data_IF_815937254324
#
_entry.id   IF_815937254324
#
_cell.length_a   1.000
_cell.length_b   1.000
_cell.length_c   1.000
_cell.angle_alpha   90.00
_cell.angle_beta   90.00
_cell.angle_gamma   90.00
#
_symmetry.space_group_name_H-M   'P 1'
#
loop_
_entity.id
_entity.type
_entity.pdbx_description
1 polymer ?
#
# COMPACT_ATOMS: atom_id res chain seq x y z
N UNK A 1 17.75 -7.19 27.26
CA UNK A 1 17.16 -8.16 27.00
C UNK A 1 18.23 -9.36 26.77
N UNK A 2 19.14 -9.48 26.31
CA UNK A 2 20.19 -10.35 26.03
C UNK A 2 20.80 -10.71 27.23
N UNK A 3 20.97 -9.81 28.30
CA UNK A 3 21.43 -10.32 29.70
C UNK A 3 20.58 -10.96 30.42
N UNK A 4 19.18 -10.86 30.55
CA UNK A 4 18.12 -11.53 30.61
C UNK A 4 17.84 -13.17 30.22
N UNK A 5 17.96 -12.78 29.01
CA UNK A 5 17.96 -14.80 28.35
C UNK A 5 18.73 -15.28 28.69
N UNK A 6 20.48 -14.49 28.74
CA UNK A 6 21.57 -15.27 29.46
C UNK A 6 21.34 -15.95 31.53
N UNK A 7 20.85 -14.79 31.98
CA UNK A 7 20.68 -15.02 33.25
C UNK A 7 19.57 -16.09 33.57
N UNK A 8 18.54 -16.10 32.14
CA UNK A 8 17.36 -16.84 32.91
C UNK A 8 17.30 -18.83 31.87
N UNK A 9 18.64 -18.62 31.50
CA UNK A 9 18.95 -19.71 30.57
C UNK A 9 17.51 -19.91 28.88
N UNK A 10 17.56 -18.78 28.69
CA UNK A 10 16.59 -18.70 27.26
C UNK A 10 17.63 -18.59 25.96
N UNK A 11 17.26 -19.24 25.15
CA UNK A 11 17.86 -18.75 23.09
C UNK A 11 17.36 -18.20 22.99
N UNK A 12 17.36 -16.86 22.07
CA UNK A 12 16.68 -16.18 21.64
C UNK A 12 17.53 -15.81 20.63
N UNK A 13 17.29 -15.14 19.40
CA UNK A 13 17.63 -14.63 18.05
C UNK A 13 17.51 -13.11 18.04
N UNK A 14 18.48 -12.64 17.74
CA UNK A 14 18.35 -10.95 17.30
C UNK A 14 17.33 -10.18 16.94
N UNK A 15 16.66 -10.96 15.99
CA UNK A 15 15.52 -10.42 15.51
C UNK A 15 14.18 -10.44 16.87
N UNK A 16 13.82 -11.48 17.35
CA UNK A 16 12.88 -11.74 18.20
C UNK A 16 13.44 -10.89 19.30
N UNK A 17 14.65 -10.44 19.95
CA UNK A 17 14.94 -9.82 21.13
C UNK A 17 14.57 -8.00 20.81
N UNK A 18 15.34 -8.03 19.39
CA UNK A 18 14.72 -6.87 18.63
C UNK A 18 12.79 -6.44 18.32
N UNK A 19 12.34 -7.55 18.29
CA UNK A 19 10.93 -7.50 18.30
C UNK A 19 10.23 -7.24 19.88
N UNK A 20 11.08 -7.85 20.96
CA UNK A 20 10.96 -7.73 22.17
C UNK A 20 10.69 -6.33 22.70
N UNK A 21 11.79 -5.83 22.54
CA UNK A 21 12.57 -4.75 22.80
C UNK A 21 11.31 -3.23 22.06
N UNK A 22 11.13 -3.33 20.82
CA UNK A 22 10.02 -2.80 19.88
C UNK A 22 8.48 -2.44 20.37
N UNK A 23 8.40 -4.18 20.97
CA UNK A 23 6.84 -4.05 21.72
C UNK A 23 7.16 -3.34 23.41
N UNK A 24 8.08 -3.05 23.78
CA UNK A 24 8.32 -2.18 24.88
C UNK A 24 8.23 -1.12 24.62
N UNK A 25 8.17 -0.37 23.31
CA UNK A 25 8.23 0.70 23.30
C UNK A 25 9.66 1.64 24.01
N UNK A 26 10.40 0.97 24.31
CA UNK A 26 11.51 1.78 24.53
C UNK A 26 11.79 1.86 26.69
N UNK A 27 10.41 1.13 26.70
CA UNK A 27 10.34 1.17 28.39
C UNK A 27 10.79 -0.43 28.76
N UNK A 28 11.98 -0.54 29.48
CA UNK A 28 12.55 -1.54 29.80
C UNK A 28 11.14 -2.47 30.26
N UNK A 29 10.20 -1.91 31.54
CA UNK A 29 9.32 -2.97 31.87
C UNK A 29 8.34 -3.64 30.74
N UNK A 30 8.02 -2.44 30.22
CA UNK A 30 6.99 -3.59 28.68
C UNK A 30 7.52 -4.34 27.90
N UNK A 31 8.62 -4.29 27.70
CA UNK A 31 9.55 -4.89 26.82
C UNK A 31 9.81 -6.03 27.87
N UNK A 32 10.34 -6.34 29.35
CA UNK A 32 9.96 -7.41 29.93
C UNK A 32 8.74 -8.07 30.23
N UNK A 33 8.21 -7.29 30.21
CA UNK A 33 6.17 -8.28 30.36
C UNK A 33 6.08 -8.78 28.89
N UNK A 34 6.72 -8.41 27.98
CA UNK A 34 6.63 -9.03 26.21
C UNK A 34 7.34 -10.26 26.89
N UNK A 35 8.71 -10.09 27.23
CA UNK A 35 9.50 -11.11 27.29
C UNK A 35 8.72 -12.55 27.77
N UNK A 36 8.60 -12.34 29.22
CA UNK A 36 7.43 -12.65 30.29
C UNK A 36 6.60 -13.49 29.55
N UNK A 37 5.48 -12.71 28.50
CA UNK A 37 4.64 -13.37 27.84
C UNK A 37 5.42 -14.23 26.69
N UNK A 38 6.18 -14.18 25.96
CA UNK A 38 6.82 -15.27 25.02
C UNK A 38 6.93 -16.00 26.23
N UNK A 39 7.86 -16.03 26.92
CA UNK A 39 8.49 -17.57 27.23
C UNK A 39 7.23 -18.18 27.80
N UNK A 40 6.19 -18.21 28.36
CA UNK A 40 4.86 -18.31 28.28
C UNK A 40 4.36 -19.08 27.31
N UNK A 41 4.38 -18.78 26.04
CA UNK A 41 3.48 -19.17 24.97
C UNK A 41 4.92 -20.07 24.05
N UNK A 42 5.91 -19.98 24.14
CA UNK A 42 6.91 -20.19 23.31
C UNK A 42 7.97 -20.93 24.18
N UNK A 43 8.05 -21.35 25.30
CA UNK A 43 9.11 -21.52 26.07
C UNK A 43 10.36 -21.22 26.14
N UNK A 44 11.22 -21.79 26.22
CA UNK A 44 12.51 -21.04 26.41
C UNK A 44 13.85 -21.03 25.02
N UNK A 45 12.68 -21.47 23.72
CA UNK A 45 13.08 -20.93 22.77
C UNK A 45 12.99 -20.14 21.96
N UNK A 46 12.79 -18.48 21.82
CA UNK A 46 12.72 -17.32 21.51
C UNK A 46 12.79 -17.41 19.94
N UNK A 47 12.48 -18.25 18.66
CA UNK A 47 12.64 -17.75 17.54
C UNK A 47 11.10 -16.46 16.70
N UNK A 48 11.64 -16.24 16.03
CA UNK A 48 11.12 -15.14 15.40
C UNK A 48 9.99 -15.12 14.63
N UNK A 49 9.62 -16.43 13.81
CA UNK A 49 8.78 -16.72 13.27
C UNK A 49 7.65 -16.97 14.21
N UNK A 50 8.06 -18.33 15.57
CA UNK A 50 6.90 -18.64 16.30
C UNK A 50 6.46 -17.81 17.14
N UNK A 51 7.43 -16.49 18.21
CA UNK A 51 7.31 -15.10 18.54
C UNK A 51 6.49 -14.44 17.94
N UNK A 52 6.40 -14.08 16.32
CA UNK A 52 5.37 -13.17 16.08
C UNK A 52 4.34 -13.49 15.85
N UNK A 53 3.71 -15.07 15.71
CA UNK A 53 2.67 -15.48 16.09
C UNK A 53 1.97 -15.53 16.99
N UNK A 54 2.96 -15.91 18.54
CA UNK A 54 2.26 -16.01 19.39
C UNK A 54 2.18 -14.87 20.17
N UNK A 55 2.42 -13.75 19.71
CA UNK A 55 2.52 -12.64 20.47
C UNK A 55 1.57 -11.44 19.23
N UNK A 56 1.06 -11.86 18.57
CA UNK A 56 0.01 -11.45 17.43
C UNK A 56 0.54 -10.22 16.82
N UNK A 57 2.02 -10.75 16.62
CA UNK A 57 3.03 -9.31 15.42
C UNK A 57 2.45 -9.59 14.51
N UNK A 58 1.93 -8.10 13.75
CA UNK A 58 1.57 -8.32 12.10
C UNK A 58 2.74 -8.30 11.28
N UNK A 59 2.42 -8.50 10.40
CA UNK A 59 3.97 -9.02 9.25
C UNK A 59 4.04 -7.85 8.63
N UNK A 60 5.17 -6.98 8.28
CA UNK A 60 5.64 -6.02 8.05
C UNK A 60 5.09 -5.97 6.23
N UNK A 61 5.52 -7.17 5.68
CA UNK A 61 4.56 -7.70 4.25
C UNK A 61 3.41 -6.79 4.26
N UNK A 62 2.36 -7.26 5.56
CA UNK A 62 0.74 -6.93 5.35
C UNK A 62 0.66 -5.61 5.31
N UNK A 63 1.62 -4.73 5.38
CA UNK A 63 1.12 -2.75 5.79
C UNK A 63 2.28 -2.77 4.22
N UNK A 64 3.05 -3.19 3.83
CA UNK A 64 3.63 -2.85 2.18
C UNK A 64 2.60 -3.33 0.91
N UNK A 65 1.76 -4.35 1.63
CA UNK A 65 0.73 -5.01 0.70
C UNK A 65 -0.56 -3.93 0.47
N UNK A 66 -0.91 -3.51 1.53
CA UNK A 66 -1.93 -2.32 1.90
C UNK A 66 -1.46 -1.03 1.40
N UNK A 67 -0.07 -0.60 1.52
CA UNK A 67 0.17 0.83 0.51
C UNK A 67 0.17 0.37 -1.18
N UNK A 68 0.60 -0.59 -1.61
CA UNK A 68 0.22 -1.20 -2.99
C UNK A 68 -0.89 -1.03 -3.26
N UNK A 69 -2.37 -1.36 -2.43
CA UNK A 69 -3.17 -1.15 -2.95
C UNK A 69 -3.77 0.44 -2.94
N UNK A 70 -3.75 1.02 -1.85
CA UNK A 70 -3.46 2.44 -2.25
C UNK A 70 -2.79 3.04 -3.38
N UNK A 71 -1.24 2.95 -3.42
CA UNK A 71 -1.14 3.61 -5.00
C UNK A 71 -1.87 2.91 -6.01
N UNK A 72 -2.26 1.82 -6.30
CA UNK A 72 -3.25 1.20 -7.15
C UNK A 72 -4.85 1.53 -6.87
N UNK A 73 -4.90 2.17 -6.19
CA UNK A 73 -6.51 2.65 -6.04
C UNK A 73 -7.09 1.47 -5.82
N UNK A 74 -6.82 0.46 -5.28
CA UNK A 74 -7.57 -1.04 -5.19
C UNK A 74 -8.52 -1.39 -4.13
N UNK A 75 -9.47 -0.72 -4.04
CA UNK A 75 -10.37 -1.24 -2.85
C UNK A 75 -10.93 -2.09 -2.44
N UNK A 76 -10.95 -3.31 -4.01
CA UNK A 76 -11.33 -4.59 -3.59
C UNK A 76 -9.95 -6.10 -3.16
N UNK A 77 -8.79 -4.61 -3.08
CA UNK A 77 -7.67 -5.62 -2.44
C UNK A 77 -7.51 -5.47 -1.07
N UNK A 78 -8.41 -4.13 -0.53
CA UNK A 78 -8.34 -3.76 0.63
C UNK A 78 -9.38 -4.46 1.31
N UNK A 79 -10.13 -4.48 0.67
CA UNK A 79 -10.78 -5.87 1.44
C UNK A 79 -10.52 -6.62 1.53
N UNK A 80 -10.11 -7.33 0.82
CA UNK A 80 -9.23 -8.89 0.67
C UNK A 80 -8.25 -8.83 2.06
N UNK A 81 -7.56 -7.83 2.22
CA UNK A 81 -6.45 -7.59 3.14
C UNK A 81 -7.53 -7.39 4.19
N UNK A 82 -8.30 -6.86 4.35
CA UNK A 82 -9.08 -6.78 6.18
C UNK A 82 -9.62 -8.05 5.96
N UNK A 83 -10.14 -8.85 5.75
CA UNK A 83 -10.72 -10.62 5.72
C UNK A 83 -9.33 -11.51 6.24
N UNK A 84 -8.45 -11.16 5.49
CA UNK A 84 -7.18 -11.78 5.80
C UNK A 84 -6.89 -11.16 7.45
N UNK A 85 -6.83 -9.96 7.94
CA UNK A 85 -6.55 -9.54 8.89
C UNK A 85 -7.50 -10.08 9.91
N UNK A 86 -8.60 -10.34 9.99
CA UNK A 86 -9.61 -10.89 10.73
C UNK A 86 -9.66 -12.49 10.90
N UNK A 87 -9.16 -13.14 9.52
CA UNK A 87 -9.47 -14.40 9.70
C UNK A 87 -8.06 -14.83 10.10
N UNK A 88 -6.64 -14.08 10.13
CA UNK A 88 -5.40 -14.38 11.00
C UNK A 88 -5.55 -14.57 12.61
N UNK A 89 -7.03 -13.10 12.97
CA UNK A 89 -7.00 -13.56 14.16
C UNK A 89 -6.29 -12.24 14.89
N UNK A 90 -5.67 -11.46 14.02
CA UNK A 90 -4.99 -9.81 14.63
C UNK A 90 -5.63 -9.08 15.13
N UNK A 91 -5.05 -8.91 16.11
CA UNK A 91 -5.73 -7.21 17.06
C UNK A 91 -5.72 -6.01 15.82
N UNK A 92 -6.66 -5.62 15.82
CA UNK A 92 -6.65 -4.28 14.65
C UNK A 92 -6.05 -3.02 15.38
N UNK A 93 -6.21 -2.92 16.60
CA UNK A 93 -5.56 -1.85 17.03
C UNK A 93 -3.72 -1.71 17.26
N UNK A 94 -3.34 -3.06 17.22
CA UNK A 94 -2.04 -3.53 17.07
C UNK A 94 -1.83 -3.31 15.31
N UNK A 95 -2.83 -3.82 14.62
CA UNK A 95 -2.86 -3.65 12.71
C UNK A 95 -2.59 -2.03 12.70
N UNK A 96 -3.15 -1.09 13.50
CA UNK A 96 -3.12 0.44 13.14
C UNK A 96 -2.05 1.13 13.33
N UNK A 97 -1.51 0.55 14.80
CA UNK A 97 -0.24 0.84 15.16
C UNK A 97 0.62 0.82 14.25
N UNK A 98 1.01 -0.63 14.03
CA UNK A 98 1.92 -1.17 13.01
C UNK A 98 2.16 -0.14 11.54
N UNK A 99 0.53 0.17 10.81
CA UNK A 99 0.11 0.88 10.03
C UNK A 99 0.45 2.09 10.28
N UNK A 100 0.34 3.17 11.08
CA UNK A 100 1.15 4.13 11.43
C UNK A 100 2.40 4.03 11.28
N UNK A 101 3.14 3.06 12.14
CA UNK A 101 4.49 2.97 12.01
C UNK A 101 5.28 2.62 10.62
N UNK A 102 4.22 2.06 9.92
CA UNK A 102 5.08 2.00 8.54
C UNK A 102 5.00 2.74 8.08
N UNK A 103 3.61 3.99 7.68
CA UNK A 103 3.47 5.11 7.54
C UNK A 103 4.76 6.40 8.05
N UNK A 104 4.94 5.77 8.54
CA UNK A 104 5.81 7.14 9.42
C UNK A 104 7.38 6.47 8.88
N UNK A 105 7.61 5.53 8.62
CA UNK A 105 9.18 4.68 8.02
C UNK A 105 8.54 5.35 6.67
N UNK A 106 7.35 5.25 5.47
CA UNK A 106 7.37 6.20 4.67
C UNK A 106 7.87 7.21 4.51
N UNK A 107 7.29 7.91 4.85
CA UNK A 107 7.39 9.52 5.27
C UNK A 107 9.13 9.47 5.45
N UNK A 108 9.42 9.30 6.79
CA UNK A 108 10.95 9.29 6.78
C UNK A 108 12.16 8.90 5.69
N UNK A 109 11.54 7.73 5.15
CA UNK A 109 12.47 7.16 3.63
C UNK A 109 12.37 8.58 2.42
N UNK A 110 10.95 8.73 2.55
CA UNK A 110 10.53 10.09 1.45
C UNK A 110 11.46 11.56 2.13
N UNK A 111 11.17 11.67 2.89
CA UNK A 111 11.89 13.22 3.53
C UNK A 111 13.50 12.98 3.72
N UNK A 112 14.32 12.23 3.82
CA UNK A 112 15.20 12.09 4.58
C UNK A 112 16.46 10.61 3.56
N UNK A 113 15.85 10.00 3.50
CA UNK A 113 16.63 8.66 2.68
C UNK A 113 16.29 7.39 3.37
N UNK A 114 16.61 6.29 2.76
CA UNK A 114 16.09 5.24 3.70
C UNK A 114 17.41 5.02 4.55
N UNK A 115 18.77 5.63 4.81
CA UNK A 115 19.05 5.57 5.61
C UNK A 115 19.19 5.99 7.52
N UNK A 116 18.22 6.98 7.10
CA UNK A 116 16.87 7.31 8.17
C UNK A 116 16.27 6.51 9.08
N UNK A 117 16.42 5.42 8.32
CA UNK A 117 15.71 3.97 9.21
C UNK A 117 16.51 3.29 9.92
N UNK A 118 17.35 3.81 10.66
CA UNK A 118 18.52 2.80 11.77
C UNK A 118 17.85 1.80 12.56
N UNK A 119 16.44 1.70 13.28
CA UNK A 119 16.11 0.83 13.80
C UNK A 119 15.34 -0.27 12.63
N UNK A 120 15.35 -0.09 11.40
CA UNK A 120 15.23 -1.47 10.38
C UNK A 120 16.08 -1.62 9.76
N UNK A 121 15.92 -3.32 9.59
CA UNK A 121 16.86 -4.12 8.95
C UNK A 121 17.31 -3.57 7.38
N UNK A 122 18.76 -3.71 6.82
CA UNK A 122 18.96 -2.96 6.11
C UNK A 122 18.44 -3.59 4.29
N UNK A 123 18.02 -4.92 4.48
CA UNK A 123 17.00 -5.03 3.28
C UNK A 123 15.49 -4.36 3.38
N UNK A 124 14.90 -4.32 4.22
CA UNK A 124 13.47 -3.33 4.20
C UNK A 124 13.71 -2.14 4.36
N UNK A 125 15.16 -1.25 4.36
CA UNK A 125 15.23 0.36 4.55
C UNK A 125 14.87 0.13 2.77
N UNK A 126 15.65 -0.36 1.84
CA UNK A 126 15.70 -0.39 0.48
C UNK A 126 14.46 -0.53 -0.18
N UNK A 127 13.48 -1.60 0.16
CA UNK A 127 11.94 -1.51 -0.11
C UNK A 127 11.41 -0.42 0.36
N UNK A 128 11.64 0.47 1.75
CA UNK A 128 10.81 1.51 2.31
C UNK A 128 11.35 2.59 1.11
N UNK A 129 12.63 2.41 0.78
CA UNK A 129 12.88 3.93 -0.09
C UNK A 129 12.58 4.09 -1.90
N UNK A 130 12.45 2.49 -2.01
CA UNK A 130 11.61 2.31 -3.53
C UNK A 130 10.51 2.40 -3.26
N UNK A 131 9.74 2.15 -2.49
CA UNK A 131 7.95 2.76 -2.35
C UNK A 131 7.77 4.04 -1.40
N UNK A 132 8.55 4.38 -1.06
CA UNK A 132 8.59 6.21 -0.96
C UNK A 132 8.18 7.22 -2.03
N UNK A 133 9.01 6.60 -2.75
CA UNK A 133 8.80 7.65 -4.17
C UNK A 133 7.38 7.45 -4.97
N UNK A 134 6.31 6.74 -4.68
CA UNK A 134 5.55 6.22 -5.06
C UNK A 134 3.99 7.04 -4.34
N UNK A 135 4.67 7.31 -3.25
CA UNK A 135 3.91 8.75 -2.50
C UNK A 135 4.19 10.39 -2.48
N UNK A 136 3.53 10.87 -2.61
CA UNK A 136 3.85 12.74 -2.21
C UNK A 136 3.94 12.76 -0.54
N UNK A 137 4.97 13.35 -0.43
CA UNK A 137 4.45 13.68 1.33
C UNK A 137 3.28 13.85 2.09
N UNK A 138 2.40 15.09 1.12
CA UNK A 138 1.35 15.33 1.42
C UNK A 138 0.31 14.23 1.93
N UNK A 139 0.47 12.99 0.68
CA UNK A 139 -0.34 12.11 0.56
C UNK A 139 -0.05 11.57 1.71
N UNK A 140 1.18 11.07 1.98
CA UNK A 140 1.40 10.40 3.48
C UNK A 140 1.48 11.16 5.13
N UNK A 141 1.29 12.03 4.92
CA UNK A 141 0.93 13.03 5.81
C UNK A 141 -0.53 12.58 6.33
N UNK A 142 -1.59 12.85 5.49
CA UNK A 142 -2.76 12.35 5.22
C UNK A 142 -3.33 10.77 5.94
N UNK A 143 -2.80 10.26 5.25
CA UNK A 143 -2.63 8.72 5.14
C UNK A 143 -2.28 8.45 6.76
N UNK A 144 -1.51 8.92 7.35
CA UNK A 144 -0.65 8.82 8.85
C UNK A 144 -1.71 9.55 9.82
N UNK A 145 -2.44 10.62 9.44
CA UNK A 145 -3.41 11.13 10.28
C UNK A 145 -4.47 10.25 10.04
N UNK A 146 -5.26 9.79 9.30
CA UNK A 146 -6.46 8.70 9.26
C UNK A 146 -5.63 7.45 9.90
N UNK A 147 -4.69 6.94 9.73
CA UNK A 147 -4.21 5.82 10.79
C UNK A 147 -4.60 6.20 12.22
N UNK A 148 -4.01 6.92 12.43
CA UNK A 148 -4.15 7.95 14.33
C UNK A 148 -5.37 8.11 14.72
N UNK A 149 -6.42 8.39 13.57
CA UNK A 149 -7.58 8.81 14.04
C UNK A 149 -8.54 7.60 14.29
N UNK A 150 -8.40 6.68 12.74
CA UNK A 150 -8.63 5.36 13.43
C UNK A 150 -8.56 4.78 14.80
N UNK A 151 -7.24 4.80 14.73
CA UNK A 151 -7.12 3.93 16.41
C UNK A 151 -7.69 4.71 17.44
N UNK A 152 -8.31 5.16 17.83
CA UNK A 152 -8.93 5.85 19.21
C UNK A 152 -11.14 5.85 18.23
N UNK A 153 -10.88 5.54 16.64
CA UNK A 153 -12.22 5.43 16.69
C UNK A 153 -12.46 3.88 17.35
N UNK A 154 -11.50 2.94 16.10
CA UNK A 154 -11.98 1.24 16.60
C UNK A 154 -11.43 0.97 18.24
N UNK A 155 -10.93 1.99 19.14
CA UNK A 155 -10.70 1.78 20.67
C UNK A 155 -12.67 1.92 21.19
N UNK A 156 -13.11 3.01 20.56
CA UNK A 156 -14.67 3.27 20.79
C UNK A 156 -15.49 2.63 20.58
N UNK A 157 -15.39 2.07 19.16
CA UNK A 157 -16.38 1.58 18.27
C UNK A 157 -17.20 -0.13 18.75
N UNK A 158 -18.33 0.31 18.69
CA UNK A 158 -19.05 -1.04 18.99
C UNK A 158 -18.99 -2.00 17.73
N UNK A 159 -18.43 -1.64 16.59
CA UNK A 159 -18.35 -2.30 15.36
C UNK A 159 -16.71 -1.72 14.56
N UNK A 160 -16.21 -1.96 15.82
CA UNK A 160 -14.03 -2.18 15.09
C UNK A 160 -13.83 -2.94 13.82
N UNK A 161 -14.31 -3.47 13.64
CA UNK A 161 -14.22 -3.80 12.04
C UNK A 161 -14.96 -3.80 11.15
N UNK A 162 -15.81 -3.02 10.77
CA UNK A 162 -16.30 -2.07 10.00
C UNK A 162 -15.73 -0.34 9.84
N UNK A 163 -15.37 0.07 10.98
CA UNK A 163 -14.60 1.32 11.34
C UNK A 163 -12.78 0.92 10.33
N UNK A 164 -12.41 -0.31 10.63
CA UNK A 164 -11.13 -0.56 9.92
C UNK A 164 -11.56 -0.91 8.44
N UNK A 165 -12.61 -1.26 7.58
CA UNK A 165 -13.39 -1.72 6.67
C UNK A 165 -12.99 0.12 5.90
N UNK A 166 -13.88 1.19 6.46
CA UNK A 166 -14.22 2.31 5.90
C UNK A 166 -12.81 2.89 6.13
N UNK A 167 -12.06 3.55 7.12
CA UNK A 167 -10.76 4.21 6.85
C UNK A 167 -9.85 3.50 5.78
N UNK A 168 -9.41 2.19 5.70
CA UNK A 168 -8.86 1.73 5.00
C UNK A 168 -9.72 1.89 3.17
N UNK A 169 -10.73 1.71 3.11
CA UNK A 169 -11.18 1.98 2.04
C UNK A 169 -11.07 3.53 1.84
N UNK A 170 -11.13 4.46 2.84
CA UNK A 170 -10.83 5.81 2.60
C UNK A 170 -9.78 6.38 1.54
N UNK A 171 -8.50 5.14 2.31
CA UNK A 171 -7.15 6.03 2.33
C UNK A 171 -7.11 5.17 0.45
N UNK A 172 -7.28 4.10 0.09
CA UNK A 172 -7.50 3.65 -1.03
C UNK A 172 -7.81 4.51 -2.06
N UNK A 173 -9.10 5.25 -1.63
CA UNK A 173 -9.56 6.25 -2.90
C UNK A 173 -8.40 7.67 -2.39
N UNK A 174 -7.64 8.12 -2.01
CA UNK A 174 -7.18 9.28 -1.14
C UNK A 174 -6.77 9.99 -2.43
N UNK A 175 -6.15 9.30 -3.56
CA UNK A 175 -5.51 10.01 -4.81
C UNK A 175 -6.26 10.56 -5.63
N UNK A 176 -7.62 9.51 -5.46
CA UNK A 176 -8.80 9.70 -6.76
C UNK A 176 -9.26 11.18 -6.17
N UNK A 177 -9.55 11.76 -4.97
CA UNK A 177 -10.41 12.52 -4.32
C UNK A 177 -9.32 14.03 -4.53
N UNK A 178 -7.79 13.85 -4.36
CA UNK A 178 -6.67 14.92 -5.02
C UNK A 178 -6.84 15.30 -6.38
N UNK A 179 -6.88 14.20 -7.30
CA UNK A 179 -7.12 14.24 -8.55
C UNK A 179 -8.36 15.22 -9.37
N UNK A 180 -9.41 14.65 -8.19
CA UNK A 180 -10.70 15.34 -8.97
C UNK A 180 -10.33 16.82 -7.98
N UNK A 181 -9.93 17.45 -7.07
CA UNK A 181 -9.53 18.67 -6.71
C UNK A 181 -8.98 19.58 -7.68
N UNK A 182 -7.93 18.80 -7.72
CA UNK A 182 -7.18 19.29 -9.38
C UNK A 182 -7.37 19.81 -10.32
N UNK A 183 -8.40 19.03 -11.31
CA UNK A 183 -9.35 19.27 -12.31
C UNK A 183 -10.31 20.32 -12.40
N UNK A 184 -11.09 20.50 -10.52
CA UNK A 184 -12.26 21.27 -10.17
C UNK A 184 -11.37 22.56 -10.52
N UNK A 185 -10.40 22.90 -9.78
CA UNK A 185 -9.30 24.28 -9.58
C UNK A 185 -8.76 24.80 -11.25
N UNK A 186 -8.72 23.67 -11.92
CA UNK A 186 -8.13 24.22 -13.33
C UNK A 186 -9.85 25.04 -14.22
N UNK A 187 -10.66 23.82 -13.70
CA UNK A 187 -11.67 24.53 -14.30
C UNK A 187 -12.46 26.16 -13.90
N UNK A 188 -12.21 25.84 -12.49
CA UNK A 188 -12.41 27.41 -12.14
C UNK A 188 -11.61 28.76 -12.56
N UNK A 189 -10.72 27.88 -12.76
CA UNK A 189 -9.33 29.08 -13.39
C UNK A 189 -9.80 29.37 -15.16
N UNK A 190 -9.78 28.08 -15.67
CA UNK A 190 -10.20 28.49 -17.12
C UNK A 190 -11.71 29.65 -17.32
N UNK A 191 -12.75 29.41 -16.05
CA UNK A 191 -14.27 30.24 -15.99
C UNK A 191 -13.36 31.33 -16.02
N UNK A 192 -12.60 31.83 -14.96
CA UNK A 192 -11.97 32.86 -14.42
C UNK A 192 -11.11 33.79 -15.80
N UNK A 193 -10.39 33.11 -16.53
CA UNK A 193 -9.68 33.64 -17.80
C UNK A 193 -10.81 33.98 -19.37
N UNK A 194 -11.80 33.06 -18.72
CA UNK A 194 -12.98 33.09 -20.11
C UNK A 194 -13.90 34.56 -19.90
N UNK A 195 -14.12 34.60 -18.26
CA UNK A 195 -14.64 36.00 -18.11
C UNK A 195 -13.98 37.17 -18.22
N UNK A 196 -12.51 36.83 -18.06
CA UNK A 196 -11.55 37.79 -18.24
C UNK A 196 -10.92 38.62 -19.71
N UNK A 197 -11.82 37.69 -20.40
CA UNK A 197 -11.40 37.65 -21.95
C UNK A 197 -9.79 37.36 -22.42
N UNK A 198 -8.98 36.93 -21.40
CA UNK A 198 -7.90 36.39 -22.08
C UNK A 198 -7.69 34.42 -21.79
N UNK A 199 -8.40 33.65 -23.04
CA UNK A 199 -8.64 32.63 -23.80
C UNK A 199 -6.81 32.42 -24.33
N UNK A 200 -6.48 31.71 -23.64
CA UNK A 200 -4.98 31.42 -24.31
C UNK A 200 -5.22 31.07 -25.87
N UNK A 201 -4.78 31.31 -26.65
CA UNK A 201 -4.89 31.14 -28.06
C UNK A 201 -4.17 29.82 -28.41
N UNK A 202 -4.59 28.90 -28.27
CA UNK A 202 -3.86 27.65 -28.54
C UNK A 202 -4.12 26.72 -29.84
N UNK A 203 -3.48 27.40 -30.62
CA UNK A 203 -3.42 27.01 -32.16
C UNK A 203 -1.74 27.20 -32.71
N UNK A 204 -0.99 26.69 -32.64
CA UNK A 204 0.12 25.66 -33.19
C UNK A 204 -0.23 25.36 -34.51
N UNK A 205 -0.55 26.52 -35.44
CA UNK A 205 -0.62 26.45 -36.85
C UNK A 205 0.73 25.98 -37.61
N UNK A 206 1.03 24.17 -37.55
CA UNK A 206 2.10 23.97 -38.43
C UNK A 206 1.38 23.27 -39.43
N UNK A 207 1.32 24.37 -40.28
CA UNK A 207 0.53 24.33 -42.04
C UNK A 207 1.39 23.89 -42.79
N UNK A 208 1.66 22.33 -42.80
CA UNK A 208 1.77 21.72 -44.23
C UNK A 208 1.18 21.18 -44.80
N UNK A 209 0.19 21.53 -45.62
CA UNK A 209 -0.55 20.83 -46.58
C UNK A 209 -0.13 19.78 -47.74
N UNK A 210 -0.28 18.50 -47.36
CA UNK A 210 0.34 17.65 -48.59
C UNK A 210 -0.04 17.96 -49.77
N UNK A 211 0.75 18.42 -50.90
CA UNK A 211 0.68 18.91 -52.62
C UNK A 211 0.20 18.17 -53.35
N UNK A 212 -0.53 18.31 -54.07
CA UNK A 212 -1.26 17.39 -55.35
C UNK A 212 -0.59 16.11 -55.60
N UNK A 213 -1.61 15.35 -55.98
CA UNK A 213 -1.53 14.26 -56.80
C UNK A 213 -3.08 13.71 -57.53
N UNK A 214 -3.27 13.96 -58.81
CA UNK A 214 -4.31 13.03 -59.51
C UNK A 214 -3.84 12.81 -60.50
N UNK A 215 -4.28 11.45 -60.97
CA UNK A 215 -4.84 10.52 -61.82
C UNK A 215 -3.80 9.76 -62.91
N UNK A 216 -3.38 8.38 -62.56
CA UNK A 216 -4.27 7.64 -63.67
C UNK A 216 -4.88 6.17 -63.35
N UNK A 217 -5.99 5.95 -63.78
CA UNK A 217 -6.56 4.66 -64.12
C UNK A 217 -5.71 3.44 -64.80
N UNK A 218 -5.39 2.28 -64.56
CA UNK A 218 -6.18 0.98 -65.26
C UNK A 218 -5.91 -0.17 -64.99
N UNK A 219 -7.67 -0.63 -64.90
CA UNK A 219 -8.07 -1.96 -65.18
C UNK A 219 -7.82 -2.98 -64.25
N UNK A 220 -8.49 -3.58 -63.73
CA UNK A 220 -9.03 -5.22 -63.92
C UNK A 220 -8.35 -6.81 -63.99
N UNK A 221 -8.27 -7.34 -63.92
CA UNK A 221 -8.41 -8.81 -64.28
C UNK A 221 -8.93 -9.16 -62.70
N UNK A 222 -9.78 -10.42 -63.20
CA UNK A 222 -10.27 -11.25 -62.58
C UNK A 222 -10.09 -12.76 -62.25
N UNK A 223 -10.27 -13.27 -61.06
CA UNK A 223 -10.31 -14.88 -60.72
C UNK A 223 -10.43 -14.80 -59.51
N UNK A 224 -11.75 -15.35 -58.52
CA UNK A 224 -12.33 -16.91 -58.34
C UNK A 224 -10.93 -17.78 -58.00
N UNK A 225 -11.18 -18.40 -56.57
CA UNK A 225 -12.15 -19.27 -56.45
C UNK A 225 -11.65 -20.40 -54.91
N UNK A 226 -13.10 -20.24 -54.43
CA UNK A 226 -13.15 -21.49 -52.99
C UNK A 226 -12.71 -22.00 -52.07
N UNK A 227 -13.07 -21.18 -51.08
CA UNK A 227 -13.91 -22.47 -50.31
C UNK A 227 -12.92 -23.37 -48.78
N UNK A 228 -13.41 -23.96 -48.01
CA UNK A 228 -14.52 -23.85 -46.92
C UNK A 228 -14.01 -24.20 -45.77
N UNK A 229 -14.68 -23.25 -45.11
CA UNK A 229 -15.81 -24.42 -43.77
C UNK A 229 -15.62 -25.51 -42.70
N UNK A 230 -15.80 -25.50 -41.66
CA UNK A 230 -15.86 -26.69 -40.78
C UNK A 230 -15.60 -27.95 -40.60
N UNK A 231 -15.35 -28.62 -39.66
CA UNK A 231 -15.87 -28.66 -38.16
C UNK A 231 -14.80 -29.73 -37.16
N UNK A 232 -14.90 -30.17 -36.02
CA UNK A 232 -15.31 -31.42 -35.42
C UNK A 232 -14.63 -30.95 -33.62
N UNK A 233 -15.20 -31.11 -32.95
CA UNK A 233 -16.05 -31.90 -32.46
C UNK A 233 -15.18 -32.74 -31.40
N UNK A 234 -15.87 -32.67 -30.68
CA UNK A 234 -15.35 -34.14 -29.16
C UNK A 234 -16.20 -34.02 -28.11
N UNK A 235 -16.80 -34.67 -27.67
CA UNK A 235 -18.09 -35.19 -26.35
C UNK A 235 -17.36 -35.92 -25.56
N UNK A 236 -18.10 -35.47 -24.10
CA UNK A 236 -18.12 -36.00 -22.78
C UNK A 236 -17.56 -37.57 -22.29
N UNK A 237 -17.83 -37.71 -20.97
CA UNK A 237 -17.35 -38.72 -20.44
C UNK A 237 -15.75 -39.30 -19.81
N UNK A 238 -15.64 -39.96 -18.51
CA UNK A 238 -16.89 -40.26 -17.51
C UNK A 238 -16.21 -39.54 -16.14
#
# INVERSE_FOLDING_TARGET
LREVCEVEGVEADEESLMLLARKGNGALRDALSAFDQALSLCGSTLEYGELTQALGVVDQDLFFKLTDHVAAQNTAGMLKLVRHVVRSGYDLQEVLVGLAEHLRNLLMAHSLGGDALEEVAASTRTRYADEADRFDEADLLRLLTMAGEAEDDIKQSPQPRLKLETVLLKMAQLRRAADLREVLEKIDRLEQMADEGELPNAVPGDGTAPEDAPSSASETDSSRNRSPDASEGCPESE
#
